data_IF_785913575401
#
_entry.id   IF_785913575401
#
_cell.length_a   1.000
_cell.length_b   1.000
_cell.length_c   1.000
_cell.angle_alpha   90.00
_cell.angle_beta   90.00
_cell.angle_gamma   90.00
#
_symmetry.space_group_name_H-M   'P 1'
#
loop_
_entity.id
_entity.type
_entity.pdbx_description
1 polymer ?
#
# COMPACT_ATOMS: atom_id res chain seq x y z
N UNK A 1 76.97 6.04 22.40
CA UNK A 1 77.32 5.68 21.10
C UNK A 1 78.20 4.62 21.66
N UNK A 2 78.26 2.92 21.13
CA UNK A 2 79.68 2.29 20.75
C UNK A 2 80.60 3.11 20.11
N UNK A 3 81.57 2.98 19.84
CA UNK A 3 82.57 3.30 19.32
C UNK A 3 83.41 2.22 18.69
N UNK A 4 83.96 1.80 17.28
CA UNK A 4 84.71 1.19 17.15
C UNK A 4 86.21 1.14 17.71
N UNK A 5 86.97 0.17 18.01
CA UNK A 5 87.90 0.22 18.37
C UNK A 5 89.25 1.07 17.40
N UNK A 6 89.87 1.56 18.08
CA UNK A 6 90.94 1.84 16.77
C UNK A 6 92.62 1.12 16.96
N UNK A 7 92.89 0.63 16.09
CA UNK A 7 94.09 0.17 15.91
C UNK A 7 95.12 1.38 15.18
N UNK A 8 96.50 0.66 14.97
CA UNK A 8 97.25 1.48 14.85
C UNK A 8 97.26 2.52 13.35
N UNK A 9 96.72 2.28 12.56
CA UNK A 9 96.06 2.78 11.18
C UNK A 9 94.76 3.15 10.88
N UNK A 10 93.88 3.13 12.46
CA UNK A 10 92.55 3.70 12.04
C UNK A 10 91.73 2.52 12.71
N UNK A 11 89.77 2.08 12.43
CA UNK A 11 89.00 1.93 12.95
C UNK A 11 89.51 0.26 12.82
N UNK A 12 88.74 -0.89 13.89
CA UNK A 12 89.05 -2.13 13.43
C UNK A 12 88.07 -2.74 12.45
N UNK A 13 88.62 -3.46 11.31
CA UNK A 13 88.21 -3.67 10.43
C UNK A 13 87.29 -4.66 10.19
N UNK A 14 87.58 -5.66 11.39
CA UNK A 14 86.46 -6.34 11.36
C UNK A 14 85.20 -6.10 12.38
N UNK A 15 85.27 -5.46 13.29
CA UNK A 15 84.27 -4.57 13.83
C UNK A 15 83.08 -3.89 13.38
N UNK A 16 83.70 -3.35 12.40
CA UNK A 16 83.09 -2.50 11.48
C UNK A 16 82.63 -3.33 10.25
N UNK A 17 83.05 -4.42 9.45
CA UNK A 17 82.46 -5.11 8.72
C UNK A 17 81.41 -6.10 9.28
N UNK A 18 81.20 -6.31 10.84
CA UNK A 18 80.29 -7.21 11.44
C UNK A 18 79.02 -6.40 11.98
N UNK A 19 79.25 -4.66 12.00
CA UNK A 19 78.44 -4.09 11.73
C UNK A 19 77.60 -3.39 11.05
N UNK A 20 78.48 -3.60 9.66
CA UNK A 20 77.97 -3.63 8.81
C UNK A 20 77.10 -4.90 8.22
N UNK A 21 77.18 -5.79 8.22
CA UNK A 21 76.38 -7.34 8.36
C UNK A 21 74.86 -6.85 8.94
N UNK A 22 74.93 -6.41 10.57
CA UNK A 22 74.37 -6.50 10.71
C UNK A 22 73.32 -5.44 9.94
N UNK A 23 73.99 -4.13 10.19
CA UNK A 23 72.85 -3.03 9.34
C UNK A 23 72.52 -3.26 8.34
N UNK A 24 73.04 -4.11 7.55
CA UNK A 24 72.10 -4.84 5.86
C UNK A 24 70.90 -5.69 6.52
N UNK A 25 71.56 -6.78 6.95
CA UNK A 25 70.07 -7.59 7.65
C UNK A 25 69.26 -6.77 8.30
N UNK A 26 69.34 -5.64 8.92
CA UNK A 26 68.02 -4.99 8.99
C UNK A 26 67.36 -4.11 8.12
N UNK A 27 68.32 -3.56 7.46
CA UNK A 27 67.51 -2.98 6.60
C UNK A 27 66.43 -3.61 5.04
N UNK A 28 67.58 -5.00 4.96
CA UNK A 28 66.60 -5.61 4.21
C UNK A 28 65.73 -6.45 4.87
N UNK A 29 65.02 -6.62 5.97
CA UNK A 29 64.28 -7.00 7.08
C UNK A 29 63.36 -5.60 7.25
N UNK A 30 63.54 -4.67 6.99
CA UNK A 30 62.55 -3.60 7.27
C UNK A 30 62.42 -3.19 6.00
N UNK A 31 63.46 -3.27 4.81
CA UNK A 31 62.48 -3.02 3.10
C UNK A 31 61.65 -4.47 2.91
N UNK A 32 61.79 -5.55 2.97
CA UNK A 32 60.60 -6.35 3.26
C UNK A 32 59.75 -6.12 3.93
N UNK A 33 58.98 -5.93 5.11
CA UNK A 33 58.44 -5.56 6.25
C UNK A 33 57.72 -4.33 5.24
N UNK A 34 58.71 -3.34 4.87
CA UNK A 34 57.81 -2.19 4.14
C UNK A 34 57.07 -2.77 2.52
N UNK A 35 57.66 -3.33 2.17
CA UNK A 35 56.77 -4.20 0.55
C UNK A 35 55.90 -4.83 1.02
N UNK A 36 55.91 -6.00 2.16
CA UNK A 36 54.57 -7.03 2.45
C UNK A 36 53.24 -5.33 3.13
N UNK A 37 54.03 -4.49 3.82
CA UNK A 37 53.20 -4.10 4.53
C UNK A 37 52.09 -2.63 3.33
N UNK A 38 52.93 -2.08 2.19
CA UNK A 38 52.26 -1.69 1.14
C UNK A 38 51.57 -2.62 -0.15
N UNK A 39 51.72 -4.00 -0.12
CA UNK A 39 50.49 -4.93 -0.60
C UNK A 39 49.38 -4.92 0.39
N UNK A 40 49.29 -5.22 1.53
CA UNK A 40 48.44 -4.93 2.43
C UNK A 40 47.93 -3.80 2.37
N UNK A 41 48.38 -2.83 2.49
CA UNK A 41 47.68 -1.13 2.35
C UNK A 41 46.73 -1.11 1.13
N UNK A 42 47.46 -1.44 -0.27
CA UNK A 42 46.61 -1.53 -1.43
C UNK A 42 45.36 -2.61 -1.45
N UNK A 43 45.78 -3.74 -1.05
CA UNK A 43 44.53 -4.81 -1.11
C UNK A 43 43.82 -4.13 0.08
N UNK A 44 43.78 -3.29 0.91
CA UNK A 44 42.69 -3.23 1.67
C UNK A 44 41.61 -2.13 1.56
N UNK A 45 42.96 -1.12 0.49
CA UNK A 45 42.25 0.04 -0.56
C UNK A 45 41.37 -0.24 -1.29
N UNK A 46 41.83 -1.72 -2.09
CA UNK A 46 40.64 -2.17 -3.11
C UNK A 46 39.37 -2.63 -2.32
N UNK A 47 39.65 -3.18 -1.45
CA UNK A 47 38.50 -3.55 -0.52
C UNK A 47 37.64 -2.73 -0.10
N UNK A 48 38.10 -1.66 0.51
CA UNK A 48 37.42 -0.45 1.09
C UNK A 48 36.68 -0.04 -0.38
N UNK A 49 37.09 0.36 -1.34
CA UNK A 49 36.36 0.85 -2.88
C UNK A 49 35.22 -0.64 -3.08
N UNK A 50 35.68 -1.40 -3.17
CA UNK A 50 34.46 -2.11 -3.22
C UNK A 50 33.17 -2.24 -2.66
N UNK A 51 33.49 -1.66 -1.02
CA UNK A 51 32.63 -1.87 -0.21
C UNK A 51 31.84 -0.80 0.07
N UNK A 52 32.15 0.43 -0.86
CA UNK A 52 31.62 1.60 -0.83
C UNK A 52 30.78 1.50 -2.17
N UNK A 53 30.98 0.95 -3.13
CA UNK A 53 30.18 1.09 -4.24
C UNK A 53 29.34 0.22 -3.55
N UNK A 54 29.56 -1.37 -3.00
CA UNK A 54 28.14 -1.90 -2.32
C UNK A 54 27.27 -1.25 -1.25
N UNK A 55 27.93 -0.36 -0.80
CA UNK A 55 27.16 0.57 0.26
C UNK A 55 26.29 1.55 -0.79
N UNK A 56 27.03 2.25 -1.46
CA UNK A 56 26.01 3.13 -2.88
C UNK A 56 24.89 2.62 -3.08
N UNK A 57 25.13 1.24 -3.52
CA UNK A 57 24.29 0.57 -4.31
C UNK A 57 22.68 0.25 -3.69
N UNK A 58 23.14 -0.17 -1.98
CA UNK A 58 21.87 -0.62 -1.14
C UNK A 58 21.52 0.46 -1.00
N UNK A 59 22.13 1.59 -0.73
CA UNK A 59 21.38 2.93 -0.23
C UNK A 59 20.66 2.94 -1.28
N UNK A 60 20.72 3.25 -2.46
CA UNK A 60 20.24 3.52 -3.70
C UNK A 60 18.74 2.28 -3.97
N UNK A 61 19.05 1.20 -3.70
CA UNK A 61 18.16 0.38 -3.35
C UNK A 61 16.88 0.43 -2.43
N UNK A 62 17.39 0.96 -1.37
CA UNK A 62 16.66 1.23 0.08
C UNK A 62 15.37 2.35 -0.50
N UNK A 63 16.02 3.74 -1.21
CA UNK A 63 15.77 4.91 -1.29
C UNK A 63 14.52 4.18 -2.12
N UNK A 64 15.03 3.66 -3.62
CA UNK A 64 13.69 3.37 -4.49
C UNK A 64 12.84 2.07 -3.92
N UNK A 65 12.83 1.40 -2.86
CA UNK A 65 11.94 0.61 -1.93
C UNK A 65 10.57 1.62 -1.40
N UNK A 66 11.58 2.51 -0.53
CA UNK A 66 10.96 3.53 0.03
C UNK A 66 9.93 4.48 -0.54
N UNK A 67 10.37 4.67 -1.94
CA UNK A 67 9.62 5.44 -2.86
C UNK A 67 8.62 4.96 -3.44
N UNK A 68 8.51 3.37 -3.48
CA UNK A 68 8.18 2.85 -3.90
C UNK A 68 6.86 2.31 -2.65
N UNK A 69 7.13 1.86 -1.97
CA UNK A 69 6.33 1.42 -0.11
C UNK A 69 5.27 2.73 -0.17
N UNK A 70 5.81 4.13 -0.55
CA UNK A 70 4.84 5.13 -0.33
C UNK A 70 4.34 5.50 -1.64
N UNK A 71 4.56 5.33 -2.98
CA UNK A 71 3.57 4.95 -4.21
C UNK A 71 2.67 4.10 -4.07
N UNK A 72 2.69 3.08 -3.38
CA UNK A 72 1.87 2.01 -2.76
C UNK A 72 0.81 2.60 -1.74
N UNK A 73 1.22 3.33 -0.83
CA UNK A 73 0.60 3.58 0.10
C UNK A 73 -0.63 4.69 -0.69
N UNK A 74 -0.14 5.49 -1.12
CA UNK A 74 -0.95 6.97 -1.68
C UNK A 74 -1.87 6.18 -3.19
N UNK A 75 -1.61 5.11 -3.64
CA UNK A 75 -2.37 4.39 -4.70
C UNK A 75 -3.71 3.74 -3.87
N UNK A 76 -3.33 2.90 -2.98
CA UNK A 76 -4.07 2.06 -1.99
C UNK A 76 -5.22 2.86 -1.37
N UNK A 77 -4.87 4.69 -0.91
CA UNK A 77 -5.27 5.61 -0.23
C UNK A 77 -6.70 5.94 -1.08
N UNK A 78 -6.16 6.47 -2.52
CA UNK A 78 -6.61 6.71 -3.56
C UNK A 78 -7.91 6.42 -4.23
N UNK A 79 -7.74 4.14 -4.38
CA UNK A 79 -8.17 3.19 -4.43
C UNK A 79 -9.34 2.84 -3.52
N UNK A 80 -9.64 3.56 -2.16
CA UNK A 80 -10.30 3.09 -0.54
C UNK A 80 -11.35 4.31 -1.45
N UNK A 81 -10.95 5.48 -1.39
CA UNK A 81 -11.62 6.89 -1.32
C UNK A 81 -12.60 6.28 -2.26
N UNK A 82 -11.88 6.40 -3.86
CA UNK A 82 -12.89 5.70 -5.11
C UNK A 82 -13.89 4.43 -5.04
N UNK A 83 -13.00 3.52 -4.12
CA UNK A 83 -13.99 2.29 -3.77
C UNK A 83 -15.30 2.97 -2.88
N UNK A 84 -15.16 3.76 -1.73
CA UNK A 84 -16.07 4.41 -0.81
C UNK A 84 -17.23 5.36 -1.48
N UNK A 85 -16.27 6.22 -2.44
CA UNK A 85 -17.82 7.00 -3.51
C UNK A 85 -18.41 6.20 -4.18
N UNK A 86 -17.81 5.40 -4.68
CA UNK A 86 -18.59 4.82 -6.03
C UNK A 86 -20.05 3.95 -5.02
N UNK A 87 -19.45 2.95 -3.60
CA UNK A 87 -20.48 2.74 -2.43
C UNK A 87 -21.62 3.69 -2.71
N UNK A 88 -21.27 4.66 -1.85
CA UNK A 88 -21.91 5.69 -1.78
C UNK A 88 -23.17 6.16 -3.10
N UNK A 89 -22.20 6.32 -3.94
CA UNK A 89 -23.35 6.77 -5.06
C UNK A 89 -23.88 5.56 -5.87
N UNK A 90 -23.99 4.34 -5.35
CA UNK A 90 -24.21 2.93 -5.60
C UNK A 90 -26.03 2.97 -4.81
N UNK A 91 -25.19 3.08 -3.66
CA UNK A 91 -26.70 3.20 -1.99
C UNK A 91 -27.17 4.57 -2.70
N UNK A 92 -27.05 5.37 -3.14
CA UNK A 92 -27.77 6.60 -3.05
C UNK A 92 -29.11 6.45 -4.52
N UNK A 93 -28.29 5.55 -5.80
CA UNK A 93 -29.04 5.30 -6.67
C UNK A 93 -30.39 4.46 -6.12
N UNK A 94 -29.74 3.05 -5.48
CA UNK A 94 -30.67 1.53 -4.66
C UNK A 94 -31.88 2.52 -3.93
N UNK A 95 -31.71 3.79 -3.38
CA UNK A 95 -32.65 4.38 -2.26
C UNK A 95 -33.47 4.93 -3.24
N UNK A 96 -32.88 5.56 -4.09
CA UNK A 96 -33.61 6.79 -5.33
C UNK A 96 -34.63 5.43 -6.00
N UNK A 97 -34.34 4.64 -6.76
CA UNK A 97 -34.54 3.53 -7.06
C UNK A 97 -36.19 3.15 -6.05
N UNK A 98 -35.80 2.51 -5.04
CA UNK A 98 -36.44 1.97 -3.81
C UNK A 98 -37.97 3.52 -3.77
N UNK A 99 -37.49 4.62 -3.48
CA UNK A 99 -38.37 5.41 -3.38
C UNK A 99 -39.56 5.42 -4.68
N UNK A 100 -38.50 6.04 -6.25
CA UNK A 100 -39.84 5.91 -7.18
C UNK A 100 -40.63 4.58 -6.96
N UNK A 101 -40.26 3.53 -6.78
CA UNK A 101 -41.04 2.21 -6.71
C UNK A 101 -42.17 2.48 -5.53
N UNK A 102 -41.79 3.12 -4.06
CA UNK A 102 -42.69 3.15 -3.19
C UNK A 102 -44.01 3.89 -3.64
N UNK A 103 -43.17 5.25 -4.36
CA UNK A 103 -44.26 6.68 -5.01
C UNK A 103 -45.62 5.31 -5.77
N UNK A 104 -44.60 5.08 -6.62
CA UNK A 104 -45.67 4.52 -7.90
C UNK A 104 -46.85 3.02 -6.88
N UNK A 105 -46.28 2.26 -5.97
CA UNK A 105 -46.72 1.34 -5.48
C UNK A 105 -48.03 2.14 -4.48
N UNK A 106 -47.71 3.61 -3.73
CA UNK A 106 -48.87 4.11 -3.32
C UNK A 106 -49.77 4.45 -4.19
N UNK A 107 -49.33 5.34 -5.66
CA UNK A 107 -50.20 5.43 -6.21
C UNK A 107 -51.24 4.51 -6.63
N UNK A 108 -50.48 3.82 -7.08
CA UNK A 108 -51.50 2.18 -7.84
C UNK A 108 -52.63 1.64 -6.53
N UNK A 109 -51.92 2.10 -5.12
CA UNK A 109 -53.05 1.32 -4.18
C UNK A 109 -54.27 2.56 -4.10
N UNK A 110 -53.95 3.98 -4.05
CA UNK A 110 -55.03 4.83 -3.82
C UNK A 110 -55.72 4.50 -5.00
N UNK A 111 -55.40 4.56 -5.97
CA UNK A 111 -56.17 4.19 -7.26
C UNK A 111 -57.36 3.39 -7.18
N UNK A 112 -56.30 1.98 -6.86
CA UNK A 112 -57.24 0.28 -6.26
C UNK A 112 -58.62 1.04 -5.14
N UNK A 113 -58.26 1.66 -4.27
CA UNK A 113 -59.11 1.90 -2.66
C UNK A 113 -60.25 2.97 -3.56
N UNK A 114 -60.15 3.64 -4.78
CA UNK A 114 -60.91 4.44 -5.32
C UNK A 114 -61.68 3.89 -5.90
N UNK A 115 -61.38 2.97 -6.76
CA UNK A 115 -62.18 2.06 -8.20
C UNK A 115 -62.91 1.23 -6.83
N UNK A 116 -62.55 0.58 -5.91
CA UNK A 116 -63.38 -0.60 -5.32
C UNK A 116 -64.33 0.24 -4.19
N UNK A 117 -64.13 1.43 -4.19
CA UNK A 117 -65.41 2.69 -3.30
C UNK A 117 -66.26 2.65 -4.54
N UNK A 118 -66.13 3.30 -5.36
CA UNK A 118 -66.88 3.75 -7.02
C UNK A 118 -67.55 1.96 -7.05
N UNK A 119 -67.07 0.73 -7.16
CA UNK A 119 -67.54 -0.32 -7.16
C UNK A 119 -68.80 -0.67 -6.07
N UNK A 120 -68.28 -0.62 -4.87
CA UNK A 120 -69.13 -0.81 -3.46
C UNK A 120 -70.54 -0.35 -3.84
N UNK A 121 -70.36 1.09 -3.71
CA UNK A 121 -71.49 1.96 -4.66
C UNK A 121 -72.00 1.76 -5.67
N UNK A 122 -71.86 1.84 -6.52
CA UNK A 122 -72.13 0.86 -7.63
C UNK A 122 -73.21 -0.17 -7.37
N UNK A 123 -72.84 -1.58 -6.35
CA UNK A 123 -73.50 -2.26 -6.16
C UNK A 123 -74.43 -2.30 -5.29
N UNK A 124 -74.02 -1.61 -4.33
CA UNK A 124 -75.10 -1.29 -3.38
C UNK A 124 -76.45 -0.44 -3.69
N UNK A 125 -75.88 0.61 -5.20
CA UNK A 125 -77.08 0.95 -5.84
C UNK A 125 -78.15 0.53 -6.51
N UNK A 126 -77.57 -0.40 -7.42
CA UNK A 126 -78.21 -2.12 -8.29
C UNK A 126 -79.11 -2.90 -7.22
N UNK A 127 -78.44 -3.44 -5.84
CA UNK A 127 -79.12 -4.17 -4.84
C UNK A 127 -80.46 -3.53 -4.11
N UNK A 128 -80.37 -2.22 -4.20
CA UNK A 128 -81.29 -1.00 -3.42
C UNK A 128 -82.66 -0.86 -4.87
N UNK A 129 -82.34 -0.72 -6.17
CA UNK A 129 -83.01 -0.72 -6.77
C UNK A 129 -83.95 -2.11 -7.13
N UNK A 130 -82.91 -3.03 -7.14
CA UNK A 130 -83.46 -4.58 -6.86
C UNK A 130 -85.30 -4.81 -5.96
N UNK A 131 -84.38 -4.09 -4.56
CA UNK A 131 -85.31 -4.64 -3.58
C UNK A 131 -86.57 -3.61 -3.76
N UNK A 132 -86.77 -2.69 -4.08
CA UNK A 132 -87.56 -1.75 -4.90
C UNK A 132 -88.85 -1.97 -5.48
N UNK A 133 -88.26 -2.74 -6.10
CA UNK A 133 -88.46 -3.40 -7.68
C UNK A 133 -89.45 -4.30 -7.01
N UNK A 134 -89.03 -5.39 -6.16
CA UNK A 134 -89.44 -6.35 -5.43
C UNK A 134 -90.18 -6.33 -4.30
N UNK A 135 -90.52 -5.04 -3.52
CA UNK A 135 -91.29 -4.30 -2.62
C UNK A 135 -92.31 -3.81 -3.67
N UNK A 136 -92.57 -3.41 -4.37
CA UNK A 136 -93.55 -2.82 -5.22
C UNK A 136 -94.35 -3.92 -6.25
N UNK A 137 -93.69 -4.92 -6.41
CA UNK A 137 -94.03 -6.34 -6.85
C UNK A 137 -95.19 -6.44 -5.69
N UNK A 138 -94.93 -6.76 -4.95
CA UNK A 138 -95.38 -7.44 -3.15
C UNK A 138 -96.72 -7.06 -3.35
N UNK A 139 -96.80 -5.25 -3.37
CA UNK A 139 -97.80 -4.68 -3.33
C UNK A 139 -99.04 -4.88 -4.28
N UNK A 140 -98.49 -5.59 -5.73
CA UNK A 140 -99.60 -6.08 -6.72
C UNK A 140 -100.22 -7.20 -6.37
N UNK A 141 -99.50 -8.45 -5.48
CA UNK A 141 -99.84 -9.40 -4.83
C UNK A 141 -100.67 -9.99 -3.98
N UNK A 142 -101.27 -8.53 -3.02
CA UNK A 142 -102.15 -8.53 -2.09
C UNK A 142 -104.15 -8.20 -2.88
N UNK A 143 -104.03 -7.84 -3.99
CA UNK A 143 -105.15 -7.22 -4.06
C UNK A 143 -105.87 -8.60 -4.89
N UNK A 144 -105.50 -9.98 -5.03
CA UNK A 144 -106.25 -11.16 -5.39
C UNK A 144 -106.74 -11.91 -4.04
#
# INVERSE_FOLDING_TARGET
MKRFTIVQNGYNVEEVNRFIDIVIKRLEKLNNDNSLLQVKISSLEEQLKEKKVEEVKLSEAILAAQQTSDRIKTLAREEANMIVEQAKNNANSIVHEALLNAEKTEHEAMLLKKNITVYKNRVKNIIKSQLEIAEDLDKYDLDN
#
